data_IF_604949228948
#
_entry.id   IF_604949228948
#
_cell.length_a   1.000
_cell.length_b   1.000
_cell.length_c   1.000
_cell.angle_alpha   90.00
_cell.angle_beta   90.00
_cell.angle_gamma   90.00
#
_symmetry.space_group_name_H-M   'P 1'
#
loop_
_entity.id
_entity.type
_entity.pdbx_description
1 polymer ?
#
# COMPACT_ATOMS: atom_id res chain seq x y z
N UNK A 1 -4.72 8.60 -16.99
CA UNK A 1 -4.54 8.23 -16.19
C UNK A 1 -3.69 9.48 -15.84
N UNK A 2 -3.83 9.73 -14.50
CA UNK A 2 -3.07 10.52 -13.46
C UNK A 2 -2.24 10.40 -12.77
N UNK A 3 -1.02 11.02 -12.08
CA UNK A 3 -0.40 10.66 -11.20
C UNK A 3 -0.07 11.64 -10.28
N UNK A 4 -0.25 11.58 -8.80
CA UNK A 4 -0.09 12.24 -7.90
C UNK A 4 0.95 11.92 -6.65
N UNK A 5 2.31 12.23 -6.73
CA UNK A 5 3.02 12.47 -5.99
C UNK A 5 3.39 13.14 -5.25
N UNK A 6 3.47 13.00 -4.27
CA UNK A 6 3.36 13.92 -3.04
C UNK A 6 4.91 13.77 -2.47
N UNK A 7 6.07 14.26 -2.37
CA UNK A 7 7.36 14.47 -1.86
C UNK A 7 7.25 14.54 -0.41
N UNK A 8 7.96 14.45 0.48
CA UNK A 8 8.72 14.63 2.13
C UNK A 8 9.02 16.05 1.88
N UNK A 9 8.66 16.85 2.97
CA UNK A 9 8.40 18.13 2.95
C UNK A 9 10.36 18.18 3.20
N UNK A 10 10.61 16.70 4.44
CA UNK A 10 11.78 16.65 4.75
C UNK A 10 12.17 15.57 4.71
N UNK A 11 13.35 15.25 4.64
CA UNK A 11 13.82 13.83 4.77
C UNK A 11 13.36 12.82 5.52
N UNK A 12 13.09 11.99 5.26
CA UNK A 12 12.31 10.66 6.13
C UNK A 12 13.31 10.31 6.85
N UNK A 13 13.08 9.96 8.26
CA UNK A 13 14.00 9.20 8.71
C UNK A 13 14.56 8.33 8.67
N UNK A 14 14.38 7.33 7.64
CA UNK A 14 14.65 5.78 7.08
C UNK A 14 14.35 6.10 5.95
N UNK A 15 14.82 5.29 4.92
CA UNK A 15 14.97 4.76 3.37
C UNK A 15 13.30 4.13 2.89
N UNK A 16 12.61 3.49 4.12
CA UNK A 16 11.68 2.88 3.72
C UNK A 16 10.64 4.15 4.19
N UNK A 17 9.27 4.10 3.61
CA UNK A 17 8.18 4.59 4.03
C UNK A 17 7.26 5.59 2.89
N UNK A 18 7.31 5.18 1.75
CA UNK A 18 6.78 5.66 0.62
C UNK A 18 5.09 4.89 0.28
N UNK A 19 4.16 4.91 0.79
CA UNK A 19 3.18 4.48 0.42
C UNK A 19 2.75 4.53 -0.88
N UNK A 20 1.90 3.54 -1.48
CA UNK A 20 1.81 3.39 -3.01
C UNK A 20 0.03 2.92 -3.29
N UNK A 21 -0.80 3.93 -3.78
CA UNK A 21 -2.03 3.07 -4.27
C UNK A 21 -2.39 3.46 -5.76
N UNK A 22 -3.25 2.43 -6.28
CA UNK A 22 -3.46 2.14 -7.65
C UNK A 22 -5.21 2.75 -7.84
N UNK A 23 -5.98 3.33 -8.23
CA UNK A 23 -7.22 3.75 -8.97
C UNK A 23 -7.33 2.97 -10.25
N UNK A 24 -8.06 1.45 -10.05
CA UNK A 24 -8.25 0.50 -11.15
C UNK A 24 -10.11 1.51 -11.72
N UNK A 25 -10.23 1.80 -12.51
CA UNK A 25 -11.27 1.91 -13.39
C UNK A 25 -12.01 1.02 -12.98
N UNK A 26 -12.13 -0.02 -13.77
CA UNK A 26 -13.21 -1.28 -13.25
C UNK A 26 -12.42 -2.50 -13.09
N UNK A 27 -12.78 -2.92 -11.15
CA UNK A 27 -12.71 -4.08 -10.44
C UNK A 27 -13.84 -4.82 -10.10
N UNK A 28 -13.58 -6.14 -10.53
CA UNK A 28 -14.97 -6.84 -9.85
C UNK A 28 -16.79 -6.31 -9.90
N UNK A 29 -16.83 -5.64 -11.06
CA UNK A 29 -17.95 -4.87 -11.06
C UNK A 29 -18.14 -3.16 -10.38
N UNK A 30 -17.00 -2.86 -9.88
CA UNK A 30 -16.77 -1.86 -9.01
C UNK A 30 -16.14 -0.85 -9.48
N UNK A 31 -16.24 0.66 -9.59
CA UNK A 31 -16.06 1.45 -10.32
C UNK A 31 -14.58 2.51 -9.43
N UNK A 32 -13.55 2.69 -10.02
CA UNK A 32 -12.42 3.67 -9.55
C UNK A 32 -12.25 2.86 -8.16
N UNK A 33 -11.74 1.47 -8.03
CA UNK A 33 -11.72 0.91 -6.75
C UNK A 33 -9.85 1.45 -6.73
N UNK A 34 -9.69 1.67 -4.84
CA UNK A 34 -8.31 2.33 -4.85
C UNK A 34 -7.89 0.79 -4.29
N UNK A 35 -6.76 0.37 -5.00
CA UNK A 35 -5.75 -0.53 -4.42
C UNK A 35 -4.40 -0.21 -3.65
N UNK A 36 -4.47 -0.27 -2.41
CA UNK A 36 -3.54 -0.37 -1.29
C UNK A 36 -2.01 -0.92 -1.75
N UNK A 37 -0.96 -0.80 -2.76
CA UNK A 37 -0.13 -1.59 -2.81
C UNK A 37 0.54 -1.61 -0.95
N UNK A 38 1.56 -3.19 -1.11
CA UNK A 38 2.22 -3.72 -0.19
C UNK A 38 3.00 -4.60 -0.65
N UNK A 39 4.31 -4.39 0.52
CA UNK A 39 5.36 -5.54 0.58
C UNK A 39 5.32 -6.51 1.04
N UNK A 40 4.75 -7.85 0.80
CA UNK A 40 4.45 -9.00 1.48
C UNK A 40 5.41 -9.47 2.62
N UNK A 41 6.94 -9.30 1.92
CA UNK A 41 8.33 -10.18 2.67
C UNK A 41 9.12 -8.71 2.99
N UNK A 42 9.62 -8.88 3.75
CA UNK A 42 11.03 -7.83 3.99
C UNK A 42 11.92 -8.64 4.79
N UNK A 43 12.96 -8.07 4.10
CA UNK A 43 14.52 -8.41 5.49
C UNK A 43 14.24 -8.34 7.04
N UNK A 44 14.51 -9.30 7.12
CA UNK A 44 14.34 -9.59 8.91
C UNK A 44 15.42 -8.41 9.31
N UNK A 45 16.55 -8.89 8.85
CA UNK A 45 17.78 -7.72 9.24
C UNK A 45 17.99 -6.45 9.05
N UNK A 46 17.12 -6.12 8.02
CA UNK A 46 16.39 -4.57 7.85
C UNK A 46 15.55 -4.33 8.69
N UNK A 47 14.85 -5.17 9.49
CA UNK A 47 13.93 -4.87 10.20
C UNK A 47 14.08 -4.82 11.79
N UNK A 48 15.28 -5.43 12.51
CA UNK A 48 16.24 -5.21 13.13
C UNK A 48 16.72 -4.47 13.67
N UNK A 49 17.52 -3.59 12.39
CA UNK A 49 18.19 -2.20 12.21
C UNK A 49 17.36 -1.10 12.88
N UNK A 50 16.26 -0.99 12.75
CA UNK A 50 15.34 0.04 12.93
C UNK A 50 15.54 0.66 14.49
N UNK A 51 15.87 1.67 14.54
CA UNK A 51 15.39 2.23 15.91
C UNK A 51 14.04 2.67 16.01
N UNK A 52 13.28 1.67 16.45
CA UNK A 52 11.79 1.85 16.48
C UNK A 52 11.26 2.43 17.78
N UNK A 53 11.84 3.25 18.65
CA UNK A 53 11.31 3.81 19.51
C UNK A 53 11.26 4.96 18.98
N UNK A 54 12.34 5.65 18.27
CA UNK A 54 11.83 7.16 16.75
C UNK A 54 11.26 6.87 16.15
N UNK A 55 10.76 5.91 15.56
CA UNK A 55 9.90 5.29 14.23
C UNK A 55 7.98 5.71 14.77
N UNK A 56 8.10 4.78 16.10
CA UNK A 56 7.12 4.79 16.82
C UNK A 56 6.20 5.78 17.28
N UNK A 57 5.12 6.30 17.38
CA UNK A 57 4.43 7.49 17.91
C UNK A 57 3.45 6.88 19.15
N UNK A 58 2.81 7.74 19.67
CA UNK A 58 1.28 7.49 20.73
C UNK A 58 0.76 6.46 19.45
N UNK A 59 0.01 5.34 20.64
CA UNK A 59 -1.08 4.63 20.25
C UNK A 59 -1.91 5.85 19.88
N UNK A 60 -3.00 5.00 18.84
CA UNK A 60 -4.55 5.77 18.23
C UNK A 60 -5.33 5.88 19.18
N UNK A 61 -5.21 4.45 19.75
CA UNK A 61 -6.10 4.06 20.82
C UNK A 61 -5.88 3.66 22.20
N UNK A 62 -5.65 4.70 23.29
CA UNK A 62 -5.02 4.58 24.40
C UNK A 62 -5.65 3.76 25.45
N UNK A 63 -6.77 3.21 25.23
CA UNK A 63 -7.40 2.14 26.05
C UNK A 63 -7.49 0.42 25.53
N UNK A 64 -6.66 0.69 24.21
CA UNK A 64 -6.20 -0.84 23.80
C UNK A 64 -4.67 -1.05 23.98
N UNK A 65 -4.80 -2.44 24.38
CA UNK A 65 -3.46 -3.12 24.48
C UNK A 65 -2.40 -2.58 23.22
N UNK A 66 -1.20 -2.03 23.01
CA UNK A 66 -0.92 -1.82 21.85
C UNK A 66 0.13 -3.11 21.51
N UNK A 67 -0.36 -3.51 20.66
CA UNK A 67 1.22 -4.69 19.80
C UNK A 67 2.53 -3.52 18.81
N UNK A 68 3.10 -3.59 19.46
CA UNK A 68 4.49 -2.82 18.84
C UNK A 68 4.87 -3.13 17.40
N UNK A 69 4.64 -4.84 17.09
CA UNK A 69 5.19 -5.73 16.31
C UNK A 69 4.06 -5.17 15.01
N UNK A 70 2.84 -5.15 15.65
CA UNK A 70 2.14 -4.70 13.74
C UNK A 70 2.06 -3.79 13.59
N UNK A 71 2.79 -2.62 14.17
CA UNK A 71 2.81 -1.09 13.48
C UNK A 71 4.54 -1.09 13.24
N UNK A 72 5.15 -1.82 13.32
CA UNK A 72 6.49 -1.93 12.73
C UNK A 72 6.38 -2.86 11.12
N UNK A 73 5.66 -3.50 10.91
CA UNK A 73 4.81 -3.89 9.61
C UNK A 73 4.00 -3.28 8.72
N UNK A 74 3.89 -1.67 9.25
CA UNK A 74 2.86 -0.51 8.28
C UNK A 74 4.83 0.25 7.61
N UNK A 75 5.31 -0.08 8.55
CA UNK A 75 7.37 0.58 7.99
C UNK A 75 7.53 -0.46 6.69
N UNK A 76 7.58 -1.63 7.73
CA UNK A 76 8.10 -2.62 6.46
C UNK A 76 7.26 -3.11 4.92
N UNK A 77 6.09 -2.97 5.29
CA UNK A 77 5.29 -2.89 4.13
C UNK A 77 5.25 -2.05 3.66
N UNK A 78 6.16 -0.76 3.56
CA UNK A 78 6.06 0.18 2.43
C UNK A 78 7.16 0.08 1.65
N UNK A 79 7.43 1.11 0.74
CA UNK A 79 8.18 1.11 0.02
C UNK A 79 9.55 2.24 0.10
N UNK A 80 10.65 2.21 -0.45
CA UNK A 80 11.81 2.64 -1.14
C UNK A 80 11.12 3.81 -1.74
N UNK A 81 12.07 4.83 -2.04
CA UNK A 81 12.12 5.56 -3.28
C UNK A 81 12.61 5.00 -4.61
N UNK A 82 13.76 3.96 -4.75
CA UNK A 82 13.83 3.57 -5.61
C UNK A 82 12.58 2.72 -6.12
N UNK A 83 12.16 1.71 -5.10
CA UNK A 83 11.34 0.59 -5.27
C UNK A 83 9.78 1.60 -5.85
N UNK A 84 9.49 2.42 -4.78
CA UNK A 84 8.56 3.16 -5.59
C UNK A 84 8.91 3.75 -7.32
N UNK A 85 9.30 4.23 -7.33
CA UNK A 85 9.75 4.63 -8.99
C UNK A 85 9.78 3.55 -9.85
N UNK A 86 10.49 2.46 -9.63
CA UNK A 86 10.41 1.01 -10.42
C UNK A 86 8.57 0.54 -10.55
N UNK A 87 7.80 0.66 -9.09
CA UNK A 87 6.42 0.47 -9.52
C UNK A 87 6.13 1.40 -10.28
N UNK A 88 5.90 2.86 -10.09
CA UNK A 88 5.03 3.51 -10.67
C UNK A 88 5.22 3.28 -12.48
N UNK A 89 6.87 3.31 -12.85
CA UNK A 89 6.87 2.86 -14.17
C UNK A 89 6.33 1.88 -14.37
N UNK A 90 6.59 0.90 -13.91
CA UNK A 90 6.15 -0.92 -14.14
C UNK A 90 4.88 -0.11 -14.56
N UNK A 91 3.86 0.15 -13.52
CA UNK A 91 2.20 0.15 -13.64
C UNK A 91 1.99 1.33 -14.71
N UNK A 92 2.55 2.22 -14.95
CA UNK A 92 2.82 3.00 -16.32
C UNK A 92 2.77 2.13 -17.24
N UNK A 93 3.33 1.33 -17.59
CA UNK A 93 4.04 0.94 -18.74
C UNK A 93 2.88 -0.22 -19.52
N UNK A 94 2.55 -0.89 -17.78
CA UNK A 94 2.04 -2.61 -18.10
C UNK A 94 0.22 -1.67 -18.32
N UNK A 95 -0.35 -1.07 -17.40
CA UNK A 95 -1.56 -1.01 -17.00
C UNK A 95 -2.36 1.04 -17.08
N UNK A 96 -1.40 1.72 -17.34
CA UNK A 96 -2.14 2.99 -17.95
C UNK A 96 -3.19 2.57 -18.92
N UNK A 97 -3.93 2.06 -19.28
CA UNK A 97 -5.05 1.81 -19.79
C UNK A 97 -6.20 1.43 -18.81
N UNK A 98 -6.11 0.60 -17.89
CA UNK A 98 -6.66 -0.14 -16.78
C UNK A 98 -7.02 0.85 -15.69
N UNK A 99 -5.92 1.67 -15.46
CA UNK A 99 -5.79 2.86 -14.14
C UNK A 99 -6.55 4.34 -14.52
N UNK A 100 -6.91 4.42 -13.46
CA UNK A 100 -7.37 5.94 -13.21
C UNK A 100 -6.52 7.05 -12.79
N UNK A 101 -5.66 6.45 -11.74
CA UNK A 101 -4.67 7.38 -10.90
C UNK A 101 -3.87 6.37 -11.04
N UNK A 102 -2.21 6.88 -10.11
CA UNK A 102 -1.34 5.97 -9.21
C UNK A 102 -1.18 7.42 -8.26
N UNK A 103 -1.30 7.39 -7.16
CA UNK A 103 -1.01 7.70 -6.00
C UNK A 103 0.20 7.52 -5.17
N UNK A 104 1.33 8.26 -4.71
CA UNK A 104 2.32 7.85 -3.84
C UNK A 104 2.37 9.26 -2.75
N UNK A 105 2.85 8.68 -1.64
CA UNK A 105 2.98 9.80 -0.54
C UNK A 105 4.01 9.21 0.25
N UNK A 106 4.76 9.56 0.78
CA UNK A 106 5.72 9.46 2.41
C UNK A 106 4.36 8.90 3.37
N UNK A 107 4.33 8.30 4.09
CA UNK A 107 4.33 7.97 5.70
C UNK A 107 4.93 8.72 6.77
N UNK A 108 3.73 9.37 7.44
CA UNK A 108 4.20 10.18 8.45
C UNK A 108 4.69 9.44 9.41
N UNK A 109 5.81 10.34 10.17
CA UNK A 109 6.79 9.91 11.47
C UNK A 109 6.56 11.06 12.31
N UNK A 110 6.64 10.45 13.85
CA UNK A 110 6.47 9.00 13.94
C UNK A 110 5.26 7.93 13.49
N UNK A 111 4.94 7.06 13.29
CA UNK A 111 3.98 6.00 12.84
C UNK A 111 3.16 5.82 14.30
N UNK A 112 1.95 6.02 14.03
CA UNK A 112 0.98 5.75 15.45
C UNK A 112 0.75 4.32 15.17
N UNK A 113 0.96 3.66 16.78
CA UNK A 113 1.07 2.75 16.91
C UNK A 113 -0.50 2.13 17.26
N UNK A 114 -0.92 0.85 17.28
CA UNK A 114 -2.45 0.13 16.88
C UNK A 114 -3.09 0.32 15.41
N UNK A 115 -2.39 0.20 14.20
CA UNK A 115 -2.53 0.45 12.84
C UNK A 115 -2.34 -0.83 12.35
N UNK A 116 -3.67 -1.61 12.05
CA UNK A 116 -3.37 -2.75 11.50
C UNK A 116 -2.42 -2.97 10.17
N UNK A 117 -1.57 -3.59 9.41
CA UNK A 117 -0.70 -3.86 8.68
C UNK A 117 -1.53 -4.22 7.53
N UNK A 118 -1.67 -3.46 6.70
CA UNK A 118 -2.05 -4.34 4.72
C UNK A 118 -2.06 -6.37 4.68
N UNK A 119 -1.16 -6.33 5.19
CA UNK A 119 -0.89 -7.94 5.18
C UNK A 119 -1.34 -8.91 5.56
N UNK A 120 -1.84 -7.88 6.97
CA UNK A 120 -2.91 -8.69 8.73
C UNK A 120 -4.34 -8.82 8.02
N UNK A 121 -4.78 -7.79 7.21
CA UNK A 121 -6.13 -7.84 6.76
C UNK A 121 -7.21 -9.03 6.01
N UNK A 122 -7.49 -10.01 6.80
CA UNK A 122 -8.11 -11.19 6.13
C UNK A 122 -9.11 -10.85 5.21
N UNK A 123 -8.78 -11.52 3.52
CA UNK A 123 -9.80 -11.95 2.54
C UNK A 123 -11.17 -11.93 2.75
N UNK A 124 -12.32 -11.18 2.37
CA UNK A 124 -13.46 -12.14 2.69
C UNK A 124 -14.14 -11.40 0.91
N UNK A 125 -15.56 -11.22 1.41
CA UNK A 125 -16.70 -11.20 -0.14
C UNK A 125 -15.96 -9.93 -0.28
N UNK A 126 -15.99 -8.87 0.45
CA UNK A 126 -15.61 -7.38 0.17
C UNK A 126 -14.29 -6.98 -0.19
N UNK A 127 -13.56 -7.73 0.70
CA UNK A 127 -11.96 -7.55 0.41
C UNK A 127 -11.19 -8.64 0.11
N UNK A 128 -10.31 -7.99 -0.93
CA UNK A 128 -9.16 -8.73 -1.30
C UNK A 128 -8.22 -8.86 -2.09
N UNK A 129 -7.40 -9.45 -2.19
CA UNK A 129 -5.87 -9.04 -2.70
C UNK A 129 -5.45 -8.84 -3.52
N UNK A 130 -4.97 -8.32 -4.43
CA UNK A 130 -4.03 -8.35 -5.95
C UNK A 130 -3.05 -9.06 -5.39
N UNK A 131 -2.17 -10.30 -5.95
CA UNK A 131 -1.02 -10.84 -5.83
C UNK A 131 -0.11 -10.39 -7.26
N UNK A 132 0.54 -9.65 -7.35
CA UNK A 132 1.21 -9.41 -8.72
C UNK A 132 1.85 -10.27 -9.62
N UNK A 133 2.48 -10.87 -8.77
CA UNK A 133 3.39 -11.73 -8.63
C UNK A 133 3.01 -13.10 -9.60
N UNK A 134 2.14 -13.12 -9.02
CA UNK A 134 1.20 -13.96 -10.06
C UNK A 134 0.71 -13.87 -11.64
N UNK A 135 0.87 -12.73 -11.28
CA UNK A 135 0.23 -12.07 -13.06
C UNK A 135 1.31 -12.13 -14.09
N UNK A 136 0.86 -13.07 -15.12
CA UNK A 136 2.01 -13.10 -16.45
C UNK A 136 2.63 -12.19 -16.44
N UNK A 137 3.82 -12.47 -16.85
CA UNK A 137 4.84 -11.13 -17.46
C UNK A 137 5.65 -10.39 -15.84
N UNK A 138 4.86 -10.93 -14.70
CA UNK A 138 5.37 -9.71 -13.81
C UNK A 138 7.04 -9.62 -14.00
N UNK A 139 7.58 -8.52 -13.65
CA UNK A 139 8.87 -7.59 -13.96
C UNK A 139 9.59 -7.36 -13.04
N UNK A 140 8.81 -6.79 -11.85
CA UNK A 140 9.53 -5.69 -10.53
C UNK A 140 10.37 -7.17 -9.77
N UNK A 141 11.46 -6.75 -9.05
CA UNK A 141 12.38 -7.55 -8.70
C UNK A 141 12.21 -7.86 -7.58
N UNK A 142 10.86 -7.66 -6.93
CA UNK A 142 10.38 -7.97 -5.41
C UNK A 142 8.75 -8.35 -5.66
N UNK A 143 8.17 -8.98 -4.70
CA UNK A 143 6.67 -9.32 -4.88
C UNK A 143 6.22 -7.80 -4.19
N UNK A 144 5.20 -7.82 -4.96
CA UNK A 144 3.67 -6.69 -4.41
C UNK A 144 2.70 -7.41 -4.42
N UNK A 145 1.93 -6.74 -3.77
CA UNK A 145 0.28 -7.01 -3.10
C UNK A 145 -0.12 -5.70 -3.29
N UNK A 146 -1.68 -5.80 -3.57
CA UNK A 146 -2.32 -5.13 -3.68
C UNK A 146 -4.13 -5.08 -2.77
N UNK A 147 -4.41 -4.60 -1.83
CA UNK A 147 -5.86 -4.71 -0.83
C UNK A 147 -6.33 -3.94 -1.62
N UNK A 148 -7.95 -4.54 -1.71
CA UNK A 148 -9.10 -3.33 -2.04
C UNK A 148 -10.37 -3.50 -0.75
N UNK A 149 -11.05 -2.91 -1.15
CA UNK A 149 -12.58 -3.07 -0.44
C UNK A 149 -13.77 -2.47 -1.00
N UNK A 150 -14.42 -3.47 -1.43
CA UNK A 150 -15.35 -2.96 -2.73
C UNK A 150 -16.34 -2.83 -2.01
N UNK A 151 -16.63 -2.48 -0.46
CA UNK A 151 -17.76 -1.44 -0.20
C UNK A 151 -17.54 -0.46 0.00
N UNK A 152 -16.01 0.20 0.01
CA UNK A 152 -15.67 1.45 -0.28
C UNK A 152 -15.95 2.34 -1.95
N UNK A 153 -16.13 1.74 -1.88
CA UNK A 153 -16.60 1.66 -3.98
C UNK A 153 -17.88 2.10 -4.63
N UNK A 154 -18.42 2.34 -5.22
CA UNK A 154 -19.45 2.30 -6.15
C UNK A 154 -19.49 1.28 -6.99
N UNK A 155 -20.53 0.53 -7.07
CA UNK A 155 -20.84 -0.97 -7.68
C UNK A 155 -21.16 0.24 -9.50
N UNK A 156 -20.51 -0.67 -10.35
CA UNK A 156 -21.18 -0.39 -11.53
C UNK A 156 -22.64 -0.92 -12.01
N UNK A 157 -23.28 0.11 -12.01
CA UNK A 157 -24.87 0.38 -12.26
C UNK A 157 -24.95 -0.47 -13.70
N UNK A 158 -25.35 -1.80 -13.57
CA UNK A 158 -25.84 -2.13 -15.35
C UNK A 158 -26.73 -1.84 -15.37
N UNK A 159 -27.12 -0.52 -15.91
CA UNK A 159 -28.00 -0.13 -16.96
C UNK A 159 -28.77 -1.03 -18.05
N UNK A 160 -29.87 -1.40 -17.55
CA UNK A 160 -30.71 -2.44 -18.04
C UNK A 160 -31.31 -1.76 -19.26
N UNK A 161 -31.12 -1.57 -20.40
CA UNK A 161 -31.20 -1.45 -21.74
C UNK A 161 -32.26 -2.30 -22.15
#
# INVERSE_FOLDING_TARGET
>A
MRLNIITPQNELPVKRGYAISLIIKNLKGYKDVEVHLFRPEWDEDEAKSYDWLKLLGDPIDRNVPVDPISSRKILLESFTIEERDVIIDCMKERYATRLSAINSRPLDFPIPMGLIPLCEIPEDDDIGCIRFEEIPNYTLPFPVHGLYILSQHEPIEWEMD
#
